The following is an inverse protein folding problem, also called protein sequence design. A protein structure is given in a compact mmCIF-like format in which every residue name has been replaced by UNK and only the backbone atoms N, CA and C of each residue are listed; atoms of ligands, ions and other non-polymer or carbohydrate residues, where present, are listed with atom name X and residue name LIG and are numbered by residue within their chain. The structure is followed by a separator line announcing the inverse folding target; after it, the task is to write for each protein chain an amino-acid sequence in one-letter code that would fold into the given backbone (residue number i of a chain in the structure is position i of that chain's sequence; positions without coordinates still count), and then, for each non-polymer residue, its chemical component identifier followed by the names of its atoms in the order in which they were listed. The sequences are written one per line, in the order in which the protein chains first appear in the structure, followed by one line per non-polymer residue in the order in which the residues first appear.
data_IF_914898210744
#
_entry.id   IF_914898210744
#
_cell.length_a   1.000
_cell.length_b   1.000
_cell.length_c   1.000
_cell.angle_alpha   90.00
_cell.angle_beta   90.00
_cell.angle_gamma   90.00
#
_symmetry.space_group_name_H-M   'P 1'
#
loop_
_entity.id
_entity.type
_entity.pdbx_description
1 polymer ?
#
# COMPACT_ATOMS: atom_id res chain seq x y z
N UNK A 1 -16.79 15.27 -0.58
CA UNK A 1 -16.88 16.36 0.47
C UNK A 1 -16.51 17.75 -0.37
N UNK A 2 -17.88 18.43 -0.70
CA UNK A 2 -17.04 20.13 -1.12
C UNK A 2 -15.95 21.11 -0.09
N UNK A 3 -16.81 20.62 0.93
CA UNK A 3 -15.98 21.71 2.10
C UNK A 3 -14.71 21.35 3.04
N UNK A 4 -14.23 20.26 2.24
CA UNK A 4 -12.58 19.85 2.90
C UNK A 4 -11.77 21.18 2.67
N UNK A 5 -11.05 21.54 3.50
CA UNK A 5 -10.11 22.69 3.60
C UNK A 5 -9.05 21.79 3.93
N UNK A 6 -7.98 21.44 2.79
CA UNK A 6 -6.72 20.88 3.12
C UNK A 6 -5.77 21.87 3.25
N UNK A 7 -5.72 23.14 3.21
CA UNK A 7 -4.61 24.39 4.02
C UNK A 7 -4.99 24.37 5.27
N UNK A 8 -6.47 24.14 6.00
CA UNK A 8 -6.80 24.22 7.02
C UNK A 8 -6.48 23.20 8.12
N UNK A 9 -6.41 22.09 7.29
CA UNK A 9 -5.87 21.04 8.22
C UNK A 9 -4.45 20.76 8.15
N UNK A 10 -3.71 21.07 7.21
CA UNK A 10 -2.35 21.46 7.36
C UNK A 10 -1.97 22.35 8.34
N UNK A 11 -2.59 23.43 8.30
CA UNK A 11 -2.23 24.44 9.42
C UNK A 11 -1.95 23.90 10.68
N UNK A 12 -3.50 22.91 11.03
CA UNK A 12 -3.71 22.68 12.57
C UNK A 12 -2.57 21.10 12.71
N UNK A 13 -2.08 20.29 11.54
CA UNK A 13 -1.19 19.55 11.83
C UNK A 13 0.35 20.00 11.65
N UNK A 14 0.18 21.59 11.20
CA UNK A 14 2.11 21.98 11.65
C UNK A 14 1.60 22.33 12.94
N UNK A 15 0.53 22.58 13.48
CA UNK A 15 0.66 23.66 14.99
C UNK A 15 0.47 21.89 16.16
N UNK A 16 -0.28 21.25 15.58
CA UNK A 16 0.14 20.09 16.40
C UNK A 16 1.62 19.57 16.86
N UNK A 17 2.04 19.48 15.38
CA UNK A 17 3.91 19.08 15.68
C UNK A 17 4.63 20.12 16.25
N UNK A 18 4.24 20.97 15.94
CA UNK A 18 4.95 21.99 17.09
C UNK A 18 4.99 22.01 18.01
N UNK A 19 3.61 22.02 18.80
CA UNK A 19 3.25 21.67 20.13
C UNK A 19 3.93 20.41 20.87
N UNK A 20 4.14 19.16 20.25
CA UNK A 20 4.22 17.59 20.92
C UNK A 20 5.90 17.60 20.45
N UNK A 21 6.42 18.59 19.75
CA UNK A 21 8.29 18.83 19.54
C UNK A 21 8.24 19.46 21.19
N UNK A 22 7.58 20.93 21.31
CA UNK A 22 7.81 21.41 22.30
C UNK A 22 8.01 20.89 23.54
N UNK A 23 6.66 20.36 23.94
CA UNK A 23 6.18 19.03 25.00
C UNK A 23 7.27 18.49 25.48
N UNK A 24 7.62 17.41 23.99
CA UNK A 24 8.73 16.64 24.05
C UNK A 24 10.06 17.19 24.65
N UNK A 25 10.63 18.42 24.22
CA UNK A 25 11.76 18.87 24.15
C UNK A 25 11.79 19.48 25.84
N UNK A 26 11.25 19.70 26.15
CA UNK A 26 11.10 20.52 27.40
C UNK A 26 11.30 19.59 28.81
N UNK A 27 10.64 18.24 28.31
CA UNK A 27 10.99 17.09 29.13
C UNK A 27 12.44 16.21 28.76
N UNK A 28 13.33 17.05 28.12
CA UNK A 28 14.85 16.27 27.53
C UNK A 28 15.94 17.05 28.43
N UNK A 29 16.94 16.58 28.42
CA UNK A 29 18.24 17.36 28.62
C UNK A 29 18.44 17.72 27.70
N UNK A 30 19.77 18.95 28.09
CA UNK A 30 20.44 19.45 26.86
C UNK A 30 21.15 18.82 25.87
N UNK A 31 21.33 17.78 25.61
CA UNK A 31 22.15 16.75 25.16
C UNK A 31 21.31 15.73 24.10
N UNK A 32 20.33 15.79 24.84
CA UNK A 32 19.35 14.91 24.50
C UNK A 32 18.53 15.53 23.43
N UNK A 33 17.77 16.99 23.71
CA UNK A 33 17.73 18.18 22.84
C UNK A 33 18.35 18.04 21.68
N UNK A 34 19.50 18.60 21.39
CA UNK A 34 20.44 18.90 20.54
C UNK A 34 20.51 17.42 19.07
N UNK A 35 20.55 16.00 20.09
CA UNK A 35 20.49 14.93 19.46
C UNK A 35 18.99 14.86 18.30
N UNK A 36 18.04 14.89 19.57
CA UNK A 36 16.24 14.75 18.54
C UNK A 36 16.49 15.90 17.86
N UNK A 37 16.53 17.09 17.75
CA UNK A 37 16.25 18.49 17.10
C UNK A 37 17.11 18.14 15.24
N UNK A 38 18.27 17.54 15.55
CA UNK A 38 19.10 17.20 14.48
C UNK A 38 18.09 15.78 13.25
N UNK A 39 17.94 14.91 14.40
CA UNK A 39 17.37 13.47 13.87
C UNK A 39 16.02 14.28 13.54
N UNK A 40 15.16 15.35 13.86
CA UNK A 40 14.02 15.73 13.15
C UNK A 40 14.26 16.66 12.30
N UNK A 41 15.03 17.36 12.18
CA UNK A 41 15.70 17.88 10.79
C UNK A 41 15.95 17.07 9.48
N UNK A 42 16.79 16.14 9.66
CA UNK A 42 17.12 15.27 8.83
C UNK A 42 16.06 14.36 8.36
N UNK A 43 15.00 14.43 9.17
CA UNK A 43 13.77 13.04 8.74
C UNK A 43 12.89 13.85 8.09
N UNK A 44 12.74 14.97 8.50
CA UNK A 44 12.13 16.14 7.84
C UNK A 44 12.03 16.53 6.35
N UNK A 45 13.28 16.63 6.01
CA UNK A 45 14.45 16.85 5.22
C UNK A 45 14.00 16.01 3.91
N UNK A 46 14.42 14.47 4.32
CA UNK A 46 14.35 13.43 3.31
C UNK A 46 13.02 12.66 3.30
N UNK A 47 12.20 13.37 4.00
CA UNK A 47 10.40 12.33 3.95
C UNK A 47 9.98 13.06 2.07
N UNK A 48 10.06 14.12 1.47
CA UNK A 48 10.25 14.25 0.20
C UNK A 48 10.63 13.05 -0.56
N UNK A 49 12.01 12.64 0.01
CA UNK A 49 12.77 11.44 -1.31
C UNK A 49 12.10 9.99 -0.93
N UNK A 50 11.23 9.78 0.55
CA UNK A 50 10.45 8.58 0.92
C UNK A 50 9.36 8.53 -0.13
N UNK A 51 8.50 9.51 -0.30
CA UNK A 51 7.53 9.45 -1.21
C UNK A 51 7.79 9.42 -2.82
N UNK A 52 9.03 10.40 -3.70
CA UNK A 52 9.03 10.51 -4.53
C UNK A 52 10.21 9.70 -4.72
N UNK A 53 10.74 8.14 -4.40
CA UNK A 53 11.78 7.02 -4.95
C UNK A 53 10.29 6.41 -5.77
N UNK A 54 9.23 6.42 -5.39
CA UNK A 54 7.83 5.87 -5.98
C UNK A 54 8.03 6.40 -7.64
N UNK A 55 8.09 6.90 -7.54
CA UNK A 55 8.20 7.84 -9.09
C UNK A 55 9.22 7.74 -9.99
N UNK A 56 10.71 8.08 -9.15
CA UNK A 56 11.87 8.30 -9.86
C UNK A 56 12.84 6.92 -10.06
N UNK A 57 12.14 6.19 -9.02
CA UNK A 57 13.00 4.78 -8.92
C UNK A 57 12.09 3.79 -9.18
N UNK A 58 11.24 3.48 -8.87
CA UNK A 58 10.12 2.32 -8.94
C UNK A 58 9.65 2.60 -10.50
N UNK A 59 8.60 3.12 -10.65
CA UNK A 59 8.06 3.84 -11.72
C UNK A 59 8.56 3.85 -12.99
N UNK A 60 9.54 4.99 -12.66
CA UNK A 60 10.50 5.56 -13.89
C UNK A 60 11.27 4.54 -14.86
N UNK A 61 11.89 3.47 -13.69
CA UNK A 61 12.78 2.96 -14.17
C UNK A 61 12.65 1.91 -14.98
N UNK A 62 11.12 1.46 -14.60
CA UNK A 62 9.87 0.23 -15.16
C UNK A 62 9.75 0.79 -16.44
N UNK A 63 8.87 2.05 -16.57
CA UNK A 63 8.16 2.59 -17.76
C UNK A 63 9.44 2.73 -19.00
N UNK A 64 10.49 3.46 -18.82
CA UNK A 64 11.25 2.86 -19.98
C UNK A 64 11.73 1.63 -20.79
N UNK A 65 12.03 0.74 -20.39
CA UNK A 65 11.89 -0.70 -20.67
C UNK A 65 11.10 -0.95 -20.97
N UNK A 66 9.71 -0.84 -19.99
CA UNK A 66 8.38 -1.24 -20.66
C UNK A 66 8.27 -0.75 -22.22
N UNK A 67 8.46 -0.18 -22.76
CA UNK A 67 7.94 0.54 -24.21
C UNK A 67 9.52 0.14 -25.02
N UNK A 68 10.67 -0.60 -24.84
CA UNK A 68 10.88 -1.32 -25.57
C UNK A 68 10.71 -2.78 -25.36
N UNK A 69 10.25 -3.39 -24.18
CA UNK A 69 9.65 -4.59 -24.36
C UNK A 69 8.70 -5.17 -25.01
N UNK A 70 7.68 -3.94 -25.04
CA UNK A 70 6.34 -3.87 -25.80
C UNK A 70 6.72 -3.83 -27.43
N UNK A 71 8.03 -2.94 -27.81
CA UNK A 71 8.28 -2.90 -28.96
C UNK A 71 8.95 -4.55 -29.74
N UNK A 72 9.92 -4.98 -28.85
CA UNK A 72 10.28 -6.72 -29.58
C UNK A 72 8.95 -7.31 -29.06
N UNK A 73 8.35 -6.83 -28.22
CA UNK A 73 6.39 -8.16 -28.83
C UNK A 73 5.84 -7.86 -29.93
N UNK A 74 5.50 -6.83 -30.10
CA UNK A 74 5.18 -5.94 -31.21
C UNK A 74 5.99 -6.49 -32.57
N UNK A 75 7.18 -7.02 -32.63
CA UNK A 75 8.31 -7.32 -34.02
C UNK A 75 7.93 -9.10 -33.54
N UNK A 76 8.03 -9.52 -32.41
CA UNK A 76 8.29 -10.74 -32.45
C UNK A 76 6.43 -11.18 -32.71
N UNK A 77 5.30 -10.76 -32.38
CA UNK A 77 4.37 -11.12 -33.11
C UNK A 77 3.67 -10.82 -34.72
N UNK A 78 4.41 -9.78 -34.92
CA UNK A 78 4.10 -9.90 -36.35
C UNK A 78 4.95 -10.66 -37.32
N UNK A 79 6.11 -11.60 -36.45
CA UNK A 79 6.79 -12.66 -37.63
C UNK A 79 6.32 -13.75 -36.93
N UNK A 80 4.73 -13.40 -36.43
CA UNK A 80 4.34 -15.35 -35.82
C UNK A 80 5.09 -16.19 -35.05
N UNK A 81 5.67 -15.45 -34.39
CA UNK A 81 6.58 -15.84 -32.93
C UNK A 81 5.73 -16.39 -31.93
N UNK A 82 4.99 -14.85 -31.22
CA UNK A 82 4.07 -14.95 -30.24
C UNK A 82 2.78 -14.57 -31.05
N UNK A 83 1.70 -14.61 -29.98
CA UNK A 83 0.46 -14.72 -30.14
C UNK A 83 0.04 -12.90 -30.81
N UNK A 84 0.56 -12.56 -29.13
CA UNK A 84 -0.09 -11.24 -29.27
C UNK A 84 1.19 -10.45 -28.81
N UNK A 85 1.17 -8.95 -28.82
CA UNK A 85 2.32 -7.75 -28.07
C UNK A 85 3.07 -8.32 -26.86
N UNK A 86 1.81 -8.96 -26.02
CA UNK A 86 1.89 -8.32 -24.48
C UNK A 86 2.21 -9.86 -24.31
N UNK A 87 2.29 -10.91 -24.96
CA UNK A 87 2.84 -11.96 -24.44
C UNK A 87 4.13 -12.03 -24.05
N UNK A 88 5.16 -11.24 -24.69
CA UNK A 88 6.23 -10.78 -24.49
C UNK A 88 6.58 -11.10 -22.18
N UNK A 89 5.60 -10.31 -21.85
CA UNK A 89 6.03 -10.26 -20.29
C UNK A 89 5.77 -11.43 -19.61
N UNK A 90 5.35 -12.73 -20.92
CA UNK A 90 5.66 -14.16 -20.10
C UNK A 90 7.39 -14.56 -20.50
N UNK A 91 8.34 -14.10 -21.18
CA UNK A 91 9.15 -14.37 -21.30
C UNK A 91 10.04 -13.88 -20.01
N UNK A 92 11.40 -14.52 -20.00
CA UNK A 92 12.38 -14.03 -19.30
C UNK A 92 13.52 -13.66 -19.96
N UNK A 93 14.48 -12.61 -19.77
CA UNK A 93 15.34 -11.48 -20.09
C UNK A 93 16.08 -12.24 -21.08
N UNK A 94 16.55 -13.43 -20.92
CA UNK A 94 17.54 -14.54 -21.09
C UNK A 94 16.44 -14.99 -22.83
N UNK A 95 15.62 -15.46 -22.52
CA UNK A 95 14.35 -15.56 -23.32
C UNK A 95 14.43 -14.73 -24.93
N UNK A 96 13.75 -13.34 -24.23
CA UNK A 96 13.55 -12.62 -25.19
C UNK A 96 14.87 -12.19 -26.25
N UNK A 97 16.03 -12.51 -25.14
CA UNK A 97 17.17 -11.72 -25.68
C UNK A 97 17.62 -12.74 -26.95
N UNK A 98 17.30 -14.12 -26.84
CA UNK A 98 17.60 -15.22 -27.57
C UNK A 98 16.79 -14.92 -28.85
N UNK A 99 15.34 -15.01 -28.55
CA UNK A 99 14.33 -14.24 -29.51
C UNK A 99 14.52 -13.37 -30.55
N UNK A 100 15.02 -12.20 -29.76
CA UNK A 100 15.59 -11.21 -30.92
C UNK A 100 16.94 -11.25 -32.02
N UNK A 101 18.02 -12.01 -31.06
CA UNK A 101 19.39 -12.65 -32.13
C UNK A 101 18.30 -14.12 -33.07
N UNK A 102 17.27 -14.38 -33.11
CA UNK A 102 16.70 -15.48 -34.29
C UNK A 102 16.33 -16.75 -33.91
N UNK A 103 16.60 -16.97 -32.31
CA UNK A 103 16.29 -17.86 -31.97
C UNK A 103 14.30 -17.90 -31.05
N UNK A 104 13.45 -18.18 -31.68
CA UNK A 104 12.61 -17.51 -31.55
C UNK A 104 11.01 -19.08 -31.78
N UNK A 105 11.38 -19.86 -32.00
CA UNK A 105 11.44 -20.78 -31.97
C UNK A 105 10.26 -21.42 -30.52
N UNK A 106 8.47 -21.61 -30.42
CA UNK A 106 7.71 -21.98 -29.21
C UNK A 106 7.34 -21.16 -28.59
N UNK A 107 7.81 -19.77 -28.88
CA UNK A 107 7.61 -18.47 -28.04
C UNK A 107 5.91 -18.53 -27.68
N UNK A 108 5.41 -18.56 -28.45
CA UNK A 108 3.65 -18.52 -28.28
C UNK A 108 2.95 -19.35 -27.46
N UNK A 109 3.49 -20.85 -27.33
CA UNK A 109 3.45 -22.22 -26.46
C UNK A 109 4.04 -21.81 -25.03
N UNK A 110 5.15 -21.26 -25.02
CA UNK A 110 5.56 -20.94 -23.83
C UNK A 110 5.00 -20.25 -22.79
N UNK A 111 4.58 -18.74 -23.63
CA UNK A 111 3.99 -17.48 -23.22
C UNK A 111 2.16 -17.60 -22.93
N UNK A 112 1.91 -18.94 -23.66
CA UNK A 112 0.66 -19.47 -23.38
C UNK A 112 0.68 -20.32 -22.08
N UNK A 113 1.28 -21.04 -21.69
CA UNK A 113 1.44 -22.24 -20.55
C UNK A 113 2.06 -20.93 -19.48
N UNK A 114 2.61 -19.96 -19.47
CA UNK A 114 2.78 -19.29 -18.57
C UNK A 114 1.55 -18.32 -17.98
N UNK A 115 1.06 -17.76 -18.75
CA UNK A 115 -0.45 -17.45 -19.00
C UNK A 115 -1.00 -17.91 -18.01
N UNK A 116 -1.25 -19.14 -18.01
CA UNK A 116 -2.44 -20.17 -17.24
C UNK A 116 -1.64 -19.93 -15.87
N UNK A 117 -0.46 -20.22 -15.95
CA UNK A 117 0.28 -20.06 -14.46
C UNK A 117 0.08 -19.02 -14.07
N UNK A 118 0.11 -17.81 -14.49
CA UNK A 118 -0.52 -16.63 -14.15
C UNK A 118 -1.88 -16.45 -13.20
N UNK A 119 -2.76 -16.77 -14.28
CA UNK A 119 -3.83 -16.97 -13.97
C UNK A 119 -4.36 -17.68 -12.98
N UNK A 120 -3.58 -18.89 -12.40
CA UNK A 120 -3.89 -20.29 -11.60
C UNK A 120 -2.98 -19.15 -10.28
N UNK A 121 -1.65 -18.13 -10.03
CA UNK A 121 -1.47 -17.82 -8.83
C UNK A 121 -2.01 -16.56 -8.93
N UNK A 122 -2.62 -16.09 -9.86
CA UNK A 122 -3.55 -14.87 -9.48
C UNK A 122 -4.75 -15.36 -8.05
N UNK A 123 -4.82 -16.59 -8.13
CA UNK A 123 -6.06 -16.54 -7.16
C UNK A 123 -5.67 -17.05 -5.92
N UNK A 124 -4.34 -17.47 -5.79
CA UNK A 124 -3.12 -17.85 -4.91
C UNK A 124 -3.15 -16.60 -3.84
N UNK A 125 -3.44 -16.43 -2.20
CA UNK A 125 -3.25 -15.78 -1.31
C UNK A 125 -2.19 -16.56 -1.22
N UNK A 126 -0.39 -14.86 -0.82
CA UNK A 126 0.52 -15.62 -0.66
C UNK A 126 0.49 -15.68 0.55
N UNK A 127 1.13 -16.85 1.76
CA UNK A 127 1.41 -16.68 3.57
C UNK A 127 2.08 -15.52 3.31
N UNK A 128 1.90 -14.52 4.71
CA UNK A 128 2.71 -13.82 5.47
C UNK A 128 3.72 -14.20 5.49
N UNK A 129 4.49 -15.32 6.17
CA UNK A 129 5.81 -15.90 6.04
C UNK A 129 5.73 -16.99 4.99
N UNK A 130 7.18 -17.38 4.62
CA UNK A 130 7.52 -18.38 4.03
C UNK A 130 9.23 -18.72 4.31
N UNK A 131 9.11 -20.17 4.85
CA UNK A 131 10.06 -20.91 5.26
C UNK A 131 9.80 -20.92 6.82
N UNK A 132 11.33 -21.75 7.53
CA UNK A 132 11.36 -21.45 9.27
C UNK A 132 11.72 -20.74 9.39
N UNK A 133 10.99 -20.23 10.91
CA UNK A 133 11.12 -18.71 11.44
C UNK A 133 12.58 -18.83 11.80
N UNK A 134 13.16 -17.66 11.95
CA UNK A 134 14.91 -17.38 12.46
C UNK A 134 14.39 -18.22 13.84
N UNK A 135 15.47 -19.12 13.96
CA UNK A 135 15.56 -19.58 15.56
C UNK A 135 16.07 -18.70 16.56
N UNK A 136 15.03 -18.17 17.37
CA UNK A 136 14.82 -17.49 18.61
C UNK A 136 15.98 -16.09 18.65
N UNK A 137 15.19 -14.98 18.58
CA UNK A 137 15.70 -13.84 18.33
C UNK A 137 14.38 -12.88 19.19
N UNK A 138 14.22 -13.23 20.56
CA UNK A 138 13.77 -12.64 21.55
C UNK A 138 13.34 -11.39 21.59
N UNK A 139 12.27 -11.47 22.40
CA UNK A 139 11.36 -10.37 23.11
C UNK A 139 9.66 -10.52 22.68
N UNK A 140 8.76 -10.90 23.84
CA UNK A 140 7.33 -11.61 23.73
C UNK A 140 6.80 -10.02 23.75
N UNK A 141 7.17 -8.96 23.86
CA UNK A 141 6.59 -7.96 24.17
C UNK A 141 6.41 -6.62 23.39
N UNK A 142 6.40 -6.63 22.03
CA UNK A 142 5.78 -6.19 20.99
C UNK A 142 4.86 -7.13 20.18
N UNK A 143 3.86 -6.26 20.08
CA UNK A 143 2.90 -6.75 19.55
C UNK A 143 2.68 -6.73 18.27
N UNK A 144 2.99 -7.87 17.03
CA UNK A 144 3.16 -7.48 16.25
C UNK A 144 1.94 -7.45 14.91
N UNK A 145 1.01 -7.61 15.65
CA UNK A 145 -0.46 -7.00 15.21
C UNK A 145 -0.18 -5.33 14.85
N UNK A 146 0.50 -4.99 15.58
CA UNK A 146 0.61 -3.22 15.61
C UNK A 146 1.25 -2.91 13.98
N UNK A 147 1.69 -3.67 13.48
CA UNK A 147 2.59 -3.71 12.47
C UNK A 147 1.67 -4.65 11.01
N UNK A 148 1.95 -5.75 11.53
CA UNK A 148 1.37 -6.83 10.60
C UNK A 148 0.35 -7.17 10.54
N UNK A 149 -0.61 -6.32 11.44
CA UNK A 149 -2.24 -6.35 11.35
C UNK A 149 -2.63 -8.22 11.09
N UNK A 150 -2.35 -9.26 12.16
CA UNK A 150 -3.12 -10.34 12.39
C UNK A 150 -4.40 -10.39 13.13
N UNK A 151 -5.49 -9.41 12.76
CA UNK A 151 -6.90 -9.43 13.03
C UNK A 151 -7.48 -10.23 12.42
N UNK A 152 -7.97 -11.12 13.35
CA UNK A 152 -8.75 -12.39 12.81
C UNK A 152 -10.16 -12.01 12.77
N UNK A 153 -11.03 -12.49 11.68
CA UNK A 153 -12.70 -11.60 11.44
C UNK A 153 -13.24 -13.07 12.52
N UNK A 154 -14.29 -12.23 13.42
CA UNK A 154 -14.99 -12.54 14.29
C UNK A 154 -16.33 -13.63 14.26
N UNK A 155 -16.35 -14.56 13.92
CA UNK A 155 -17.74 -15.52 13.70
C UNK A 155 -19.40 -15.14 14.47
N UNK A 156 -18.52 -14.53 15.49
CA UNK A 156 -19.92 -13.82 16.26
C UNK A 156 -20.12 -12.97 16.15
N UNK A 157 -19.46 -12.43 15.43
CA UNK A 157 -20.15 -10.08 14.67
C UNK A 157 -19.47 -10.89 13.44
N UNK A 158 -19.83 -11.00 12.07
CA UNK A 158 -19.91 -11.33 11.07
C UNK A 158 -19.57 -9.73 9.89
N UNK A 159 -20.61 -8.55 10.62
CA UNK A 159 -20.47 -7.49 10.20
C UNK A 159 -19.40 -6.48 11.27
N UNK A 160 -18.85 -7.20 11.92
CA UNK A 160 -17.79 -6.10 12.56
C UNK A 160 -16.27 -6.51 12.24
N UNK A 161 -15.86 -5.77 11.21
CA UNK A 161 -14.47 -6.22 11.18
C UNK A 161 -13.43 -5.07 12.01
N UNK A 162 -11.77 -5.91 12.10
CA UNK A 162 -11.09 -5.35 13.04
C UNK A 162 -10.13 -5.08 12.41
N UNK A 163 -9.15 -4.27 11.95
CA UNK A 163 -7.43 -3.89 11.81
C UNK A 163 -7.27 -2.36 12.99
N UNK A 164 -5.76 -2.36 12.29
CA UNK A 164 -4.92 -1.04 13.13
C UNK A 164 -5.43 0.15 12.93
N UNK A 165 -6.14 0.82 13.91
CA UNK A 165 -6.56 2.08 14.17
C UNK A 165 -5.32 2.98 13.70
N UNK A 166 -4.96 3.73 12.39
CA UNK A 166 -3.92 4.37 12.03
C UNK A 166 -4.42 5.96 11.85
N UNK A 167 -5.46 6.49 12.25
CA UNK A 167 -6.08 8.08 11.55
C UNK A 167 -7.19 7.62 12.44
N UNK A 168 -7.50 8.87 13.50
CA UNK A 168 -8.32 8.67 14.56
C UNK A 168 -10.02 9.14 14.36
N UNK A 169 -10.74 9.30 14.69
CA UNK A 169 -12.44 9.52 14.29
C UNK A 169 -12.88 8.78 13.55
N UNK A 170 -14.16 9.21 13.31
CA UNK A 170 -15.15 8.57 13.07
C UNK A 170 -15.66 8.77 11.46
N UNK A 171 -15.63 7.85 10.36
CA UNK A 171 -16.10 7.92 9.06
C UNK A 171 -17.54 7.05 8.85
N UNK A 172 -18.29 8.01 8.07
CA UNK A 172 -19.68 6.96 7.96
C UNK A 172 -20.05 7.25 6.70
N UNK A 173 -20.88 6.43 5.58
CA UNK A 173 -21.38 6.54 4.34
C UNK A 173 -20.99 5.32 3.31
N UNK A 174 -20.85 5.65 1.97
CA UNK A 174 -20.93 4.51 1.24
C UNK A 174 -19.24 5.67 0.38
N UNK A 175 -19.22 6.50 0.68
CA UNK A 175 -17.66 7.08 -0.06
C UNK A 175 -16.39 6.72 0.88
N UNK A 176 -16.34 5.49 1.39
CA UNK A 176 -15.35 4.92 2.25
C UNK A 176 -14.02 4.21 0.98
N UNK A 177 -13.39 4.32 1.08
CA UNK A 177 -11.90 3.96 0.03
C UNK A 177 -11.91 2.66 0.97
N UNK A 178 -12.43 1.74 -0.11
CA UNK A 178 -11.79 0.12 0.79
C UNK A 178 -10.80 -0.48 -0.24
N UNK A 179 -9.67 -0.72 -0.10
CA UNK A 179 -8.90 -1.40 -1.45
C UNK A 179 -8.12 -2.36 -0.41
N UNK A 180 -6.92 -3.38 -1.31
CA UNK A 180 -5.80 -4.45 -0.62
C UNK A 180 -4.70 -3.32 0.04
N UNK A 181 -4.01 -2.41 -1.03
CA UNK A 181 -3.19 -1.60 -0.69
C UNK A 181 -3.58 0.14 -0.92
N UNK A 182 -2.38 1.01 -0.81
CA UNK A 182 -2.62 2.32 -1.67
C UNK A 182 -1.08 2.31 -2.09
N UNK A 183 -1.06 3.54 -3.03
CA UNK A 183 0.17 3.46 -3.66
C UNK A 183 0.00 5.46 -3.56
N UNK A 184 0.49 5.84 -3.72
CA UNK A 184 0.99 7.85 -3.82
C UNK A 184 -0.06 7.66 -4.77
N UNK A 185 0.18 7.54 -6.63
CA UNK A 185 -0.82 7.48 -7.63
C UNK A 185 -2.75 7.55 -6.96
N UNK A 186 -2.91 7.45 -5.60
CA UNK A 186 -3.89 7.34 -4.79
C UNK A 186 -4.29 8.65 -4.03
N UNK A 187 -3.48 9.07 -3.65
CA UNK A 187 -3.40 10.35 -2.93
C UNK A 187 -5.03 11.09 -3.28
N UNK A 188 -5.07 11.48 -4.56
CA UNK A 188 -6.34 12.59 -4.89
C UNK A 188 -7.71 11.74 -4.16
N UNK A 189 -7.79 10.41 -4.45
CA UNK A 189 -8.54 9.87 -3.81
C UNK A 189 -9.09 10.03 -2.19
N UNK A 190 -8.14 10.00 -1.50
CA UNK A 190 -8.15 10.59 -0.43
C UNK A 190 -9.08 11.70 0.05
N UNK A 191 -8.67 13.34 -0.91
CA UNK A 191 -9.29 13.77 -0.76
C UNK A 191 -10.80 13.68 -1.00
N UNK A 192 -11.34 13.10 -1.52
CA UNK A 192 -12.74 13.17 -1.56
C UNK A 192 -13.13 11.82 -0.82
N UNK A 193 -12.55 11.01 0.08
CA UNK A 193 -13.01 10.03 0.99
C UNK A 193 -13.59 10.49 2.22
N UNK A 194 -14.23 9.69 2.75
CA UNK A 194 -14.87 10.37 4.20
C UNK A 194 -14.12 8.73 5.27
N UNK A 195 -13.19 8.18 4.65
CA UNK A 195 -12.66 6.81 5.83
C UNK A 195 -12.16 5.90 4.95
N UNK A 196 -11.05 5.40 5.64
CA UNK A 196 -10.16 4.71 4.45
C UNK A 196 -9.81 2.94 5.71
N UNK A 197 -10.05 2.05 4.55
CA UNK A 197 -9.64 0.72 5.31
C UNK A 197 -9.00 -0.07 4.09
N UNK A 198 -8.44 -0.25 4.75
CA UNK A 198 -7.02 -1.58 3.78
C UNK A 198 -6.56 -2.54 4.28
N UNK A 199 -6.69 -3.46 3.47
CA UNK A 199 -6.40 -5.29 4.03
C UNK A 199 -5.02 -5.31 4.33
N UNK A 200 -3.98 -4.18 3.66
CA UNK A 200 -2.35 -4.39 3.88
C UNK A 200 -1.60 -3.05 4.50
N UNK A 201 -1.06 -2.99 5.17
CA UNK A 201 -0.12 -2.03 5.46
C UNK A 201 -0.31 -1.80 7.08
N UNK A 202 0.97 -1.50 7.31
CA UNK A 202 0.84 -0.79 8.90
C UNK A 202 0.98 0.18 9.01
N UNK A 203 1.00 0.63 10.49
CA UNK A 203 0.53 1.64 11.48
C UNK A 203 1.54 3.59 10.75
N UNK A 204 2.61 3.19 9.61
CA UNK A 204 3.53 3.73 9.25
C UNK A 204 3.55 3.38 7.46
N UNK A 205 2.43 2.92 6.98
CA UNK A 205 2.15 3.04 5.63
C UNK A 205 2.04 4.08 5.34
N UNK A 206 2.20 4.48 3.73
CA UNK A 206 1.56 5.58 2.92
C UNK A 206 0.16 5.58 2.96
N UNK A 207 -1.13 4.31 3.20
CA UNK A 207 -1.92 4.54 3.49
C UNK A 207 -2.40 5.18 5.12
N UNK A 208 -1.32 5.11 5.91
CA UNK A 208 -1.66 5.25 7.43
C UNK A 208 -1.23 7.01 7.58
N UNK A 209 0.16 7.21 6.57
CA UNK A 209 0.73 8.65 6.68
C UNK A 209 -0.25 9.46 5.97
N UNK A 210 -1.17 9.15 4.69
CA UNK A 210 -1.56 10.04 4.25
C UNK A 210 -3.27 10.30 4.65
N UNK A 211 -3.97 8.92 5.45
CA UNK A 211 -4.83 9.18 6.36
C UNK A 211 -5.10 10.70 7.45
N UNK A 212 -3.63 10.53 7.81
CA UNK A 212 -3.53 11.57 9.06
C UNK A 212 -3.55 12.51 8.90
N UNK A 213 -2.76 12.93 7.43
CA UNK A 213 -2.25 14.53 6.82
C UNK A 213 -3.75 14.84 6.46
N UNK A 214 -4.59 13.92 5.70
CA UNK A 214 -5.83 14.71 5.36
C UNK A 214 -7.14 14.31 6.41
N UNK A 215 -6.88 14.33 7.39
CA UNK A 215 -7.52 14.06 9.06
C UNK A 215 -9.07 12.89 8.38
N UNK A 216 -8.34 12.26 8.16
CA UNK A 216 -9.42 11.08 7.76
C UNK A 216 -9.19 9.91 8.84
N UNK A 217 -10.52 9.33 9.12
CA UNK A 217 -10.46 8.17 9.72
C UNK A 217 -10.03 6.70 9.02
N UNK A 218 -8.70 6.17 9.57
CA UNK A 218 -8.41 4.96 8.87
C UNK A 218 -8.24 3.68 9.69
N UNK A 219 -8.46 2.07 9.50
CA UNK A 219 -8.12 1.26 9.85
C UNK A 219 -7.73 0.23 8.42
N UNK A 220 -6.64 0.03 8.81
CA UNK A 220 -5.56 -1.05 8.01
C UNK A 220 -5.55 -2.35 8.65
N UNK A 221 -4.99 -2.92 7.42
CA UNK A 221 -5.22 -4.60 8.14
C UNK A 221 -6.12 -5.09 8.11
N UNK A 222 -7.50 -4.84 7.95
CA UNK A 222 -8.59 -5.31 7.64
C UNK A 222 -8.58 -6.57 7.08
N UNK A 223 -8.54 -7.89 7.58
CA UNK A 223 -8.47 -9.34 6.77
C UNK A 223 -9.89 -8.98 5.89
N UNK A 224 -9.76 -9.62 4.35
CA UNK A 224 -10.80 -9.83 3.64
C UNK A 224 -11.57 -8.40 3.37
N UNK A 225 -11.12 -7.62 3.30
CA UNK A 225 -12.29 -6.54 3.55
C UNK A 225 -13.32 -6.01 2.31
N UNK A 226 -12.25 -6.08 1.21
CA UNK A 226 -12.65 -6.06 -0.28
C UNK A 226 -13.49 -6.98 -0.56
N UNK A 227 -13.32 -8.20 0.00
CA UNK A 227 -14.21 -9.33 -0.37
C UNK A 227 -15.52 -9.30 0.70
N UNK A 228 -15.66 -8.61 1.71
CA UNK A 228 -16.82 -8.75 2.50
C UNK A 228 -17.73 -7.69 2.61
N UNK A 229 -17.01 -6.55 2.11
CA UNK A 229 -17.72 -5.02 1.93
C UNK A 229 -17.88 -4.98 0.58
N UNK A 230 -18.97 -4.83 0.10
CA UNK A 230 -19.74 -4.81 -1.54
C UNK A 230 -19.58 -3.27 -1.80
N UNK A 231 -19.40 -3.06 -2.79
CA UNK A 231 -19.27 -1.37 -3.71
C UNK A 231 -20.86 -1.08 -3.22
N UNK A 232 -20.47 0.88 -3.30
CA UNK A 232 -21.84 1.27 -2.78
C UNK A 232 -22.21 0.79 -1.22
N UNK A 233 -21.54 -0.36 -0.43
CA UNK A 233 -22.28 -0.68 0.84
C UNK A 233 -21.90 0.49 2.00
N UNK A 234 -23.18 1.29 2.69
CA UNK A 234 -22.52 2.11 3.87
C UNK A 234 -21.99 1.07 4.82
N UNK A 235 -20.64 2.15 5.16
CA UNK A 235 -19.87 0.99 6.52
C UNK A 235 -19.72 2.50 7.57
N UNK A 236 -19.57 2.15 8.80
CA UNK A 236 -18.78 2.96 9.59
C UNK A 236 -17.16 2.78 9.86
N UNK A 237 -16.35 3.60 10.35
CA UNK A 237 -14.90 2.84 10.20
C UNK A 237 -14.70 3.98 11.46
N UNK A 238 -13.86 3.34 12.75
CA UNK A 238 -13.74 4.21 14.01
C UNK A 238 -12.17 3.71 13.78
N UNK A 239 -11.60 4.53 13.31
CA UNK A 239 -9.98 4.79 13.13
C UNK A 239 -9.56 4.94 14.74
N UNK A 240 -10.25 5.01 15.66
CA UNK A 240 -9.41 5.51 16.75
C UNK A 240 -9.73 3.45 17.65
N UNK A 241 -10.66 2.60 17.55
CA UNK A 241 -10.76 2.19 17.48
C UNK A 241 -10.58 0.55 17.27
N UNK A 242 -10.17 1.02 15.93
CA UNK A 242 -9.74 -0.04 15.00
C UNK A 242 -10.54 -0.73 14.12
N UNK A 243 -12.15 -0.28 14.28
CA UNK A 243 -13.23 -1.55 14.31
C UNK A 243 -13.98 -0.73 12.58
N UNK A 244 -14.52 -1.22 11.76
CA UNK A 244 -15.08 -1.04 10.23
C UNK A 244 -16.29 -2.41 11.00
N UNK A 245 -17.53 -1.71 10.35
CA UNK A 245 -18.89 -1.93 11.00
C UNK A 245 -19.79 -1.80 9.37
N UNK A 246 -20.23 -2.53 9.06
CA UNK A 246 -20.86 -2.79 8.24
C UNK A 246 -22.24 -2.41 8.23
N UNK A 247 -23.04 -1.24 7.73
CA UNK A 247 -24.39 -0.29 7.82
C UNK A 247 -25.16 -1.36 6.48
N UNK A 248 -26.60 -1.68 7.47
CA UNK A 248 -27.57 -2.37 6.55
C UNK A 248 -28.26 -1.36 5.82
#
# INVERSE_FOLDING_TARGET
MPDYDFPAEQRKQAEERERYVSETMERLEPDQRNRLQGVIEAAVDVASILEDHNYYIDQRVAVLPRRLVLAAGRRLASEGSLSEATDVFYLRRDELQRALLGSSEGLAALAEERGKDMARWAQIRPPQTAGAPPVDTATQDEDPDRFWGTHKLRPDRPRELRGNGASAGVGRGPAVLVTRTTMPPWTPLFAVASAVVTETGGILSHAAVTAREYGLPAVLCVENATHLIRDGQPVEVDGSKGTVRILS
#
